data_IF_929184351252
#
_entry.id   IF_929184351252
#
_cell.length_a   1.000
_cell.length_b   1.000
_cell.length_c   1.000
_cell.angle_alpha   90.00
_cell.angle_beta   90.00
_cell.angle_gamma   90.00
#
_symmetry.space_group_name_H-M   'P 1'
#
loop_
_entity.id
_entity.type
_entity.pdbx_description
1 polymer ?
#
# COMPACT_ATOMS: atom_id res chain seq x y z
N UNK A 1 -6.41 -3.65 -7.18
CA UNK A 1 -5.02 -3.83 -6.73
C UNK A 1 -4.28 -3.64 -7.96
N UNK A 2 -3.07 -3.40 -7.99
CA UNK A 2 -2.06 -3.16 -8.60
C UNK A 2 -1.71 -4.98 -9.79
N UNK A 3 -0.99 -4.95 -10.76
CA UNK A 3 -0.40 -6.30 -11.04
C UNK A 3 1.01 -6.48 -11.58
N UNK A 4 1.70 -7.32 -11.56
CA UNK A 4 2.87 -7.70 -11.91
C UNK A 4 3.93 -6.79 -10.58
N UNK A 5 3.67 -6.43 -9.43
CA UNK A 5 3.96 -5.65 -9.05
C UNK A 5 3.83 -3.94 -8.90
N UNK A 6 3.19 -3.91 -9.66
CA UNK A 6 1.98 -2.47 -9.90
C UNK A 6 1.55 -2.63 -8.16
N UNK A 7 1.19 -1.19 -8.02
CA UNK A 7 0.58 -0.95 -6.75
C UNK A 7 -1.23 -0.52 -6.74
N UNK A 8 -1.84 -0.51 -6.05
CA UNK A 8 -3.51 -0.54 -5.82
C UNK A 8 -3.50 1.82 -6.03
N UNK A 9 -4.38 2.04 -6.91
CA UNK A 9 -4.99 3.03 -7.45
C UNK A 9 -5.79 3.59 -6.40
N UNK A 10 -5.66 4.81 -5.97
CA UNK A 10 -6.78 5.86 -5.11
C UNK A 10 -7.85 4.85 -5.42
N UNK A 11 -8.98 4.99 -4.51
CA UNK A 11 -9.75 4.96 -3.99
C UNK A 11 -10.90 6.44 -4.31
N UNK A 12 -11.98 5.92 -4.67
CA UNK A 12 -13.07 7.64 -4.81
C UNK A 12 -13.01 7.88 -3.42
N UNK A 13 -13.56 9.38 -3.73
CA UNK A 13 -14.14 10.04 -2.67
C UNK A 13 -14.62 11.35 -3.00
N UNK A 14 -16.34 11.37 -2.20
CA UNK A 14 -16.91 12.37 -2.55
C UNK A 14 -17.16 13.65 -0.91
N UNK A 15 -16.78 14.80 -1.08
CA UNK A 15 -16.63 15.69 -0.05
C UNK A 15 -17.76 16.86 -0.74
N UNK A 16 -18.24 17.75 0.76
CA UNK A 16 -18.92 18.49 0.24
C UNK A 16 -17.94 19.54 0.80
N UNK A 17 -17.77 20.91 -0.18
CA UNK A 17 -16.93 22.13 0.40
C UNK A 17 -18.20 23.41 0.61
N UNK A 18 -18.31 24.05 1.93
CA UNK A 18 -19.54 24.71 2.33
C UNK A 18 -18.28 25.68 2.72
N UNK A 19 -19.28 26.69 2.56
CA UNK A 19 -18.28 28.37 2.84
C UNK A 19 -16.75 28.09 3.13
N UNK A 20 -16.10 27.56 2.21
CA UNK A 20 -14.40 27.05 1.98
C UNK A 20 -14.31 26.07 3.29
N UNK A 21 -15.29 25.08 2.99
CA UNK A 21 -14.12 24.04 4.56
C UNK A 21 -14.95 22.96 3.65
N UNK A 22 -13.92 21.95 3.63
CA UNK A 22 -14.04 20.63 2.99
C UNK A 22 -14.91 19.49 4.27
N UNK A 23 -15.96 19.17 4.18
CA UNK A 23 -16.73 18.18 4.95
C UNK A 23 -16.35 16.62 4.39
N UNK A 24 -16.38 15.98 5.18
CA UNK A 24 -16.69 14.62 4.69
C UNK A 24 -17.78 14.18 5.02
N UNK A 25 -19.13 13.78 4.05
CA UNK A 25 -20.27 13.37 4.91
C UNK A 25 -20.84 12.19 5.46
N UNK A 26 -19.61 11.10 5.37
CA UNK A 26 -19.97 9.57 5.63
C UNK A 26 -18.65 9.21 6.35
N UNK A 27 -18.64 8.80 7.33
CA UNK A 27 -17.69 7.55 7.96
C UNK A 27 -17.04 6.35 6.98
N UNK A 28 -17.55 5.95 5.78
CA UNK A 28 -17.30 5.39 4.78
C UNK A 28 -16.86 6.33 3.65
N UNK A 29 -15.21 6.17 2.84
CA UNK A 29 -15.18 7.12 1.91
C UNK A 29 -15.38 6.27 0.59
N UNK A 30 -16.21 7.80 -0.28
CA UNK A 30 -16.78 7.68 -1.56
C UNK A 30 -18.17 6.53 -1.48
N UNK A 31 -18.86 6.45 -0.60
CA UNK A 31 -20.19 6.26 -0.23
C UNK A 31 -20.56 7.00 0.65
N UNK A 32 -22.01 7.70 0.06
CA UNK A 32 -22.46 8.88 0.56
C UNK A 32 -24.07 8.33 0.21
N UNK A 33 -24.85 8.77 1.20
CA UNK A 33 -26.39 8.33 1.21
C UNK A 33 -27.25 9.40 2.07
N UNK A 34 -27.85 10.30 1.97
CA UNK A 34 -28.43 11.31 2.41
C UNK A 34 -28.11 12.63 3.44
N UNK A 35 -27.03 12.83 2.89
CA UNK A 35 -26.73 13.79 3.44
C UNK A 35 -27.03 15.50 3.01
N UNK A 36 -27.49 16.33 3.70
CA UNK A 36 -28.09 17.38 3.43
C UNK A 36 -27.63 18.44 2.66
N UNK A 37 -27.25 18.77 1.36
CA UNK A 37 -26.80 19.94 0.69
C UNK A 37 -27.50 21.30 1.06
N UNK A 38 -27.12 22.02 1.08
CA UNK A 38 -27.66 23.68 1.17
C UNK A 38 -27.09 24.15 -0.26
N UNK A 39 -27.89 25.40 -0.55
CA UNK A 39 -27.81 26.58 -1.05
C UNK A 39 -26.23 27.12 -1.14
N UNK A 40 -25.22 26.91 -2.28
CA UNK A 40 -24.20 27.14 -2.09
C UNK A 40 -23.06 26.16 -1.76
N UNK A 41 -23.45 25.22 -1.48
CA UNK A 41 -22.65 23.60 -1.25
C UNK A 41 -21.63 23.44 -2.42
N UNK A 42 -20.63 23.31 -2.54
CA UNK A 42 -19.99 22.54 -3.99
C UNK A 42 -19.30 21.11 -3.80
N UNK A 43 -20.06 20.20 -4.29
CA UNK A 43 -19.88 18.50 -4.20
C UNK A 43 -18.84 18.28 -4.73
N UNK A 44 -17.30 17.73 -4.16
CA UNK A 44 -16.16 17.51 -4.88
C UNK A 44 -16.42 15.90 -5.43
N UNK A 45 -16.42 15.51 -6.60
CA UNK A 45 -16.15 14.04 -7.11
C UNK A 45 -14.67 13.78 -7.07
N UNK A 46 -14.00 13.39 -6.50
CA UNK A 46 -13.03 12.44 -7.22
C UNK A 46 -12.65 10.94 -7.03
N UNK A 47 -12.61 10.73 -8.56
CA UNK A 47 -12.79 9.48 -9.64
C UNK A 47 -12.05 8.69 -8.84
N UNK A 48 -11.74 7.16 -8.73
CA UNK A 48 -10.64 6.01 -8.57
C UNK A 48 -9.82 6.11 -9.53
N UNK A 49 -8.88 5.81 -8.95
CA UNK A 49 -7.19 5.63 -10.05
C UNK A 49 -7.42 4.20 -10.33
N UNK A 50 -7.29 3.87 -11.81
CA UNK A 50 -6.29 2.28 -12.48
C UNK A 50 -5.67 1.75 -10.95
N UNK A 51 -5.07 0.30 -11.17
CA UNK A 51 -4.12 -0.58 -10.36
C UNK A 51 -3.13 -0.25 -11.63
N UNK A 52 -1.70 -0.19 -10.92
CA UNK A 52 -0.72 -0.24 -11.84
C UNK A 52 -0.08 -1.39 -12.13
N UNK A 53 0.34 -1.38 -12.91
CA UNK A 53 1.54 -2.54 -13.63
C UNK A 53 2.93 -2.62 -13.56
N UNK A 54 3.45 -3.42 -13.14
CA UNK A 54 5.35 -3.52 -12.92
C UNK A 54 5.66 -2.62 -11.70
N UNK A 55 6.60 -3.01 -11.25
CA UNK A 55 7.61 -2.14 -10.26
C UNK A 55 7.53 -0.77 -10.44
N UNK A 56 7.24 0.05 -9.89
CA UNK A 56 7.12 1.64 -9.87
C UNK A 56 8.96 2.42 -9.80
N UNK A 57 9.31 1.34 -9.32
CA UNK A 57 10.90 1.54 -9.40
C UNK A 57 11.78 1.00 -10.48
N UNK A 58 10.80 0.51 -11.18
CA UNK A 58 11.53 0.41 -13.13
C UNK A 58 11.18 1.32 -13.73
N UNK A 59 10.22 2.37 -13.32
CA UNK A 59 9.30 2.95 -14.50
C UNK A 59 10.48 4.16 -15.30
N UNK A 60 10.67 4.13 -16.39
CA UNK A 60 11.74 5.18 -17.27
C UNK A 60 11.74 6.65 -16.72
N UNK A 61 12.26 6.94 -16.33
CA UNK A 61 12.19 8.12 -15.20
C UNK A 61 11.72 9.37 -16.49
N UNK A 62 12.28 9.36 -17.49
CA UNK A 62 11.70 10.41 -18.27
C UNK A 62 10.12 10.59 -18.61
N UNK A 63 9.72 9.13 -18.97
CA UNK A 63 8.62 9.31 -18.21
C UNK A 63 7.16 9.90 -17.19
N UNK A 64 8.44 9.25 -15.82
CA UNK A 64 7.31 10.06 -14.79
C UNK A 64 7.83 11.49 -14.95
N UNK A 65 8.95 12.06 -15.47
CA UNK A 65 9.11 13.54 -15.70
C UNK A 65 7.84 13.97 -16.38
N UNK A 66 7.28 13.03 -17.45
CA UNK A 66 6.43 13.28 -18.45
C UNK A 66 5.54 13.85 -17.74
N UNK A 67 4.55 12.74 -17.04
CA UNK A 67 3.85 12.26 -15.89
C UNK A 67 3.43 14.11 -15.19
N UNK A 68 4.43 14.19 -14.57
CA UNK A 68 4.66 15.51 -14.15
C UNK A 68 4.48 16.71 -14.67
N UNK A 69 5.23 16.95 -16.27
CA UNK A 69 4.70 18.39 -17.23
C UNK A 69 3.50 18.35 -17.33
N UNK A 70 2.65 16.94 -17.74
CA UNK A 70 1.44 16.73 -17.93
C UNK A 70 0.42 16.87 -16.09
N UNK A 71 0.62 16.98 -15.55
CA UNK A 71 0.24 17.59 -13.97
C UNK A 71 -0.68 15.84 -13.48
N UNK A 72 -0.39 14.45 -14.25
CA UNK A 72 -0.57 13.57 -13.36
C UNK A 72 -0.08 13.08 -12.31
N UNK A 73 1.06 13.38 -12.23
CA UNK A 73 2.03 13.30 -10.84
C UNK A 73 2.45 14.28 -10.19
N UNK A 74 2.45 14.53 -9.04
CA UNK A 74 2.87 15.60 -8.48
C UNK A 74 4.39 15.40 -8.37
N UNK A 75 5.49 16.93 -8.50
CA UNK A 75 7.26 16.57 -8.25
C UNK A 75 7.50 15.82 -6.96
N UNK A 76 6.35 15.69 -5.88
CA UNK A 76 6.49 14.79 -4.57
C UNK A 76 6.14 13.19 -4.91
N UNK A 77 4.91 13.29 -5.49
CA UNK A 77 4.61 11.95 -5.90
C UNK A 77 5.48 10.98 -6.79
N UNK A 78 6.55 12.06 -7.56
CA UNK A 78 7.47 11.76 -8.70
C UNK A 78 8.38 10.72 -7.46
N UNK A 79 8.81 11.84 -6.63
CA UNK A 79 10.19 11.20 -5.26
C UNK A 79 9.80 10.09 -4.86
N UNK A 80 8.38 10.08 -3.63
CA UNK A 80 8.31 9.55 -2.93
C UNK A 80 6.54 8.67 -3.10
N UNK A 81 6.45 8.65 -4.11
CA UNK A 81 5.12 7.99 -4.01
C UNK A 81 5.10 6.94 -5.35
N UNK A 82 6.47 6.27 -4.90
CA UNK A 82 7.09 5.31 -4.96
C UNK A 82 8.04 5.00 -6.59
N UNK A 83 7.83 5.99 -7.26
CA UNK A 83 8.74 5.72 -8.32
C UNK A 83 10.06 6.04 -8.22
N UNK A 84 10.28 7.22 -7.55
CA UNK A 84 11.91 7.48 -6.84
C UNK A 84 12.29 8.39 -7.62
N UNK A 85 12.08 9.18 -8.16
CA UNK A 85 12.81 10.15 -9.55
C UNK A 85 12.22 11.54 -8.86
N UNK A 86 13.56 12.10 -9.30
CA UNK A 86 13.77 13.20 -8.61
C UNK A 86 13.48 14.60 -10.25
N UNK A 87 12.62 14.91 -9.62
CA UNK A 87 12.38 16.21 -10.93
C UNK A 87 12.87 17.35 -10.67
N UNK A 88 13.69 18.23 -11.69
CA UNK A 88 14.02 19.74 -11.09
C UNK A 88 13.22 20.55 -12.05
N UNK A 89 13.44 21.49 -12.25
CA UNK A 89 12.68 22.57 -13.27
C UNK A 89 12.18 22.55 -14.68
N UNK A 90 13.56 21.74 -15.27
CA UNK A 90 14.32 21.17 -16.50
C UNK A 90 14.02 19.54 -17.07
N UNK A 91 14.17 18.90 -16.19
CA UNK A 91 14.34 17.57 -16.20
C UNK A 91 14.69 16.15 -14.89
N UNK A 92 14.97 15.25 -15.17
CA UNK A 92 15.32 14.67 -13.61
C UNK A 92 16.75 14.26 -13.27
N UNK A 93 16.98 14.68 -12.45
CA UNK A 93 18.24 14.44 -11.50
C UNK A 93 18.60 13.06 -11.75
N UNK A 94 19.42 12.74 -12.88
CA UNK A 94 19.79 10.78 -12.80
C UNK A 94 20.24 10.73 -11.59
N UNK A 95 21.51 11.63 -11.10
CA UNK A 95 22.28 10.96 -9.69
C UNK A 95 21.62 10.86 -8.78
N UNK A 96 20.51 12.06 -8.40
CA UNK A 96 19.90 11.94 -7.46
C UNK A 96 18.45 10.78 -7.36
N UNK A 97 18.08 10.76 -8.28
CA UNK A 97 17.62 9.40 -8.96
C UNK A 97 17.93 8.33 -8.66
N UNK A 98 18.90 8.31 -8.83
CA UNK A 98 19.83 6.37 -8.79
C UNK A 98 19.91 6.26 -6.75
N UNK A 99 20.30 7.23 -6.34
CA UNK A 99 20.89 7.20 -5.46
C UNK A 99 19.25 6.98 -4.39
N UNK A 100 18.20 7.84 -4.93
CA UNK A 100 16.37 7.48 -4.27
C UNK A 100 16.26 6.35 -4.06
N UNK A 101 16.36 5.65 -5.40
CA UNK A 101 16.16 4.31 -6.11
C UNK A 101 16.75 3.40 -4.70
N UNK A 102 18.18 3.53 -4.80
CA UNK A 102 18.76 2.47 -4.41
C UNK A 102 18.37 2.59 -2.68
N UNK A 103 17.78 3.65 -1.75
CA UNK A 103 17.19 3.72 -0.64
C UNK A 103 16.16 3.06 -0.44
N UNK A 104 15.03 3.36 -1.59
CA UNK A 104 13.96 3.02 -1.61
C UNK A 104 13.90 0.93 -1.92
N UNK A 105 14.89 0.66 -2.41
CA UNK A 105 14.88 -0.70 -3.09
C UNK A 105 15.54 -1.37 -1.78
N UNK A 106 16.55 -0.54 -1.11
CA UNK A 106 17.24 -1.43 0.24
C UNK A 106 15.78 -1.49 1.84
N UNK A 107 15.30 -0.33 1.49
CA UNK A 107 13.92 -0.12 2.29
C UNK A 107 12.56 -1.09 2.46
N UNK A 108 12.78 -1.62 1.46
CA UNK A 108 11.61 -2.96 1.24
C UNK A 108 12.22 -4.64 1.90
N UNK A 109 11.39 -4.83 2.91
CA UNK A 109 11.53 -5.79 3.87
C UNK A 109 10.47 -7.57 3.35
N UNK A 110 11.23 -8.15 3.45
CA UNK A 110 11.23 -9.60 2.46
C UNK A 110 11.27 -10.53 4.00
N UNK A 111 9.79 -11.09 3.60
CA UNK A 111 10.08 -12.35 4.83
C UNK A 111 10.11 -13.58 4.35
N UNK A 112 10.29 -14.27 5.18
CA UNK A 112 11.35 -15.92 4.99
C UNK A 112 9.86 -16.35 5.25
N UNK A 113 9.21 -17.08 4.50
CA UNK A 113 8.04 -17.75 4.48
C UNK A 113 7.74 -19.15 5.58
N UNK A 114 7.31 -19.65 6.87
CA UNK A 114 7.20 -20.46 6.87
C UNK A 114 6.14 -21.08 7.19
N UNK A 115 5.56 -22.80 7.17
CA UNK A 115 4.30 -23.22 7.12
C UNK A 115 3.67 -22.83 8.77
N UNK A 116 2.68 -22.83 9.06
CA UNK A 116 2.08 -23.32 10.75
C UNK A 116 0.64 -24.04 9.75
N UNK A 117 -0.15 -25.35 11.36
CA UNK A 117 -1.38 -25.50 11.05
C UNK A 117 -1.83 -24.82 12.27
N UNK A 118 -1.81 -23.09 12.75
CA UNK A 118 -2.67 -22.51 13.30
C UNK A 118 -3.95 -22.05 12.21
N UNK A 119 -4.99 -21.60 12.65
CA UNK A 119 -6.32 -21.29 12.17
C UNK A 119 -5.76 -20.07 11.42
N UNK A 120 -6.02 -19.77 9.83
CA UNK A 120 -5.52 -19.16 9.45
C UNK A 120 -6.74 -17.92 9.18
N UNK A 121 -8.17 -18.07 9.58
CA UNK A 121 -8.66 -17.26 9.75
C UNK A 121 -9.44 -17.12 11.66
N UNK A 122 -9.48 -16.08 12.05
CA UNK A 122 -10.06 -15.55 13.11
C UNK A 122 -11.50 -14.70 12.96
N UNK A 123 -12.31 -15.22 12.65
CA UNK A 123 -13.78 -14.47 12.18
C UNK A 123 -13.81 -14.63 10.71
N UNK A 124 -13.85 -13.45 10.11
CA UNK A 124 -13.66 -12.74 8.77
C UNK A 124 -12.28 -12.20 8.56
N UNK A 125 -11.17 -12.23 9.49
CA UNK A 125 -9.58 -11.99 8.99
C UNK A 125 -9.01 -12.94 9.02
N UNK A 126 -8.25 -13.17 8.23
CA UNK A 126 -6.80 -13.41 7.63
C UNK A 126 -6.10 -13.11 9.07
N UNK A 127 -5.52 -13.91 9.74
CA UNK A 127 -4.09 -13.92 10.59
C UNK A 127 -3.00 -14.32 10.22
N UNK A 128 -1.72 -13.23 10.26
CA UNK A 128 -0.45 -13.59 9.83
C UNK A 128 0.66 -13.43 10.70
N UNK A 129 0.71 -14.89 12.06
CA UNK A 129 1.78 -14.72 12.56
C UNK A 129 3.24 -14.13 12.03
N UNK A 130 3.72 -13.42 12.87
CA UNK A 130 4.94 -12.73 11.88
C UNK A 130 5.82 -12.65 13.42
N UNK A 131 7.29 -12.75 12.79
CA UNK A 131 8.63 -12.57 14.21
C UNK A 131 8.09 -10.83 14.52
N UNK A 132 8.96 -10.84 15.48
CA UNK A 132 8.86 -9.27 15.83
C UNK A 132 10.62 -8.76 15.08
N UNK A 133 11.41 -9.30 14.90
CA UNK A 133 12.33 -8.90 13.52
C UNK A 133 11.91 -8.19 12.28
N UNK A 134 11.20 -9.25 11.63
CA UNK A 134 10.45 -8.21 10.12
C UNK A 134 8.97 -7.42 10.90
N UNK A 135 8.97 -7.33 11.62
CA UNK A 135 7.97 -6.53 11.69
C UNK A 135 8.45 -5.37 12.38
N UNK A 136 9.16 -5.06 12.73
CA UNK A 136 9.60 -4.18 13.57
C UNK A 136 10.77 -3.58 11.74
N UNK A 137 11.47 -4.34 11.50
CA UNK A 137 11.72 -3.62 10.07
C UNK A 137 10.73 -2.92 9.01
N UNK A 138 9.56 -3.57 8.97
CA UNK A 138 8.65 -3.38 7.96
C UNK A 138 7.82 -1.83 8.71
N UNK A 139 8.27 -1.65 9.85
CA UNK A 139 7.16 -0.81 11.03
C UNK A 139 6.07 -1.00 10.64
N UNK A 140 5.53 -2.20 11.14
CA UNK A 140 4.17 -3.16 11.88
C UNK A 140 4.12 -3.48 12.97
N UNK A 141 2.98 -3.21 13.38
CA UNK A 141 2.36 -3.12 14.27
C UNK A 141 1.52 -4.26 14.65
N UNK A 142 1.26 -4.67 15.82
CA UNK A 142 -0.01 -5.81 16.23
C UNK A 142 -1.10 -4.87 15.80
N UNK A 143 -2.55 -6.22 14.75
CA UNK A 143 -3.45 -6.13 14.42
C UNK A 143 -3.42 -4.72 12.80
N UNK A 144 -1.97 -4.58 13.04
CA UNK A 144 -1.47 -3.44 11.41
C UNK A 144 -2.07 -4.61 9.99
N UNK A 145 -2.72 -4.19 9.19
CA UNK A 145 -2.92 -4.51 8.31
C UNK A 145 -1.69 -4.39 6.97
N UNK A 146 -0.98 -5.94 6.67
CA UNK A 146 -0.04 -6.14 5.86
C UNK A 146 -0.42 -7.02 4.46
N UNK A 147 0.52 -6.28 3.71
CA UNK A 147 0.26 -7.53 2.48
C UNK A 147 1.54 -8.00 1.66
N UNK A 148 1.67 -9.04 2.01
CA UNK A 148 2.65 -10.03 1.01
C UNK A 148 2.53 -10.16 -0.18
N UNK A 149 3.19 -9.26 -1.34
CA UNK A 149 3.24 -9.43 -2.38
C UNK A 149 4.47 -10.20 -2.93
N UNK A 150 3.66 -11.04 -4.41
CA UNK A 150 4.57 -12.15 -5.04
C UNK A 150 4.68 -11.46 -6.79
N UNK A 151 6.06 -11.29 -7.25
CA UNK A 151 5.50 -10.55 -8.64
C UNK A 151 5.10 -11.26 -9.32
N UNK A 152 4.35 -12.04 -9.44
CA UNK A 152 3.66 -12.48 -10.43
C UNK A 152 1.92 -13.55 -10.21
N UNK A 153 1.64 -13.20 -9.13
CA UNK A 153 0.50 -13.63 -8.23
C UNK A 153 -0.39 -12.82 -7.75
N UNK A 154 -1.39 -12.96 -7.19
CA UNK A 154 -2.31 -11.56 -6.58
C UNK A 154 -1.48 -11.23 -5.15
N UNK A 155 -1.91 -10.36 -4.42
CA UNK A 155 -1.19 -10.04 -3.48
C UNK A 155 -1.71 -10.68 -2.35
N UNK A 156 -1.30 -10.76 -1.40
CA UNK A 156 -2.20 -11.44 -0.12
C UNK A 156 -2.19 -10.33 0.97
N UNK A 157 -3.56 -10.08 1.57
CA UNK A 157 -3.75 -9.11 2.62
C UNK A 157 -4.22 -10.02 3.73
N UNK A 158 -3.41 -9.69 5.04
CA UNK A 158 -3.48 -10.23 6.51
C UNK A 158 -3.38 -9.27 7.52
N UNK A 159 -3.48 -9.41 8.74
CA UNK A 159 -3.92 -8.84 9.97
C UNK A 159 -2.45 -9.59 10.67
N UNK A 160 -1.86 -8.71 10.92
CA UNK A 160 -0.06 -9.50 11.56
C UNK A 160 -0.53 -9.28 13.26
N UNK A 161 0.34 -10.41 13.28
CA UNK A 161 -0.30 -11.11 14.97
C UNK A 161 1.03 -10.93 14.68
N UNK A 162 1.87 -10.55 15.83
CA UNK A 162 3.41 -10.75 16.68
C UNK A 162 3.70 -11.70 17.53
N UNK A 163 4.45 -12.87 17.22
CA UNK A 163 4.76 -13.46 17.62
C UNK A 163 6.14 -13.44 18.63
N UNK A 164 5.87 -13.97 19.56
CA UNK A 164 7.76 -13.77 20.51
C UNK A 164 8.59 -14.78 19.96
N UNK A 165 8.83 -14.68 18.87
CA UNK A 165 10.28 -14.90 18.26
C UNK A 165 10.65 -13.71 17.51
N UNK A 166 12.32 -13.77 17.46
CA UNK A 166 12.94 -13.05 16.67
C UNK A 166 12.92 -13.16 15.34
N UNK A 167 13.98 -12.61 14.39
CA UNK A 167 14.14 -12.70 12.77
C UNK A 167 12.55 -12.03 12.10
N UNK A 168 13.18 -12.99 10.66
CA UNK A 168 12.21 -12.58 9.21
C UNK A 168 11.21 -13.37 8.95
N UNK A 169 10.68 -14.44 9.92
CA UNK A 169 9.42 -15.13 9.47
C UNK A 169 7.95 -14.83 9.54
N UNK A 170 7.46 -15.02 8.13
CA UNK A 170 5.89 -14.77 8.21
C UNK A 170 5.41 -16.01 8.07
N UNK A 171 4.50 -16.51 8.94
CA UNK A 171 3.67 -18.17 8.54
C UNK A 171 2.50 -17.74 8.09
N UNK A 172 2.15 -18.85 6.96
CA UNK A 172 0.96 -18.96 6.30
C UNK A 172 0.71 -21.08 6.66
N UNK A 173 -0.46 -20.56 7.23
CA UNK A 173 -1.35 -22.00 6.50
C UNK A 173 -1.25 -22.23 5.18
N UNK A 174 -1.87 -24.08 4.74
CA UNK A 174 -1.81 -24.35 3.71
C UNK A 174 -3.07 -23.47 2.71
N UNK A 175 -3.73 -22.58 3.11
CA UNK A 175 -4.70 -21.76 2.12
C UNK A 175 -3.55 -20.39 1.69
N UNK A 176 -3.21 -19.89 2.43
CA UNK A 176 -2.20 -18.88 2.50
C UNK A 176 -1.19 -19.27 1.45
N UNK A 177 -0.65 -19.84 1.67
CA UNK A 177 0.69 -20.69 1.11
C UNK A 177 -0.12 -21.01 -0.50
N UNK A 178 -1.14 -21.21 -0.51
CA UNK A 178 -1.85 -21.95 -2.17
C UNK A 178 -1.97 -19.93 -2.75
N UNK A 179 -2.65 -19.83 -2.47
CA UNK A 179 -2.90 -18.04 -2.12
C UNK A 179 -2.00 -17.89 -3.56
N UNK A 180 -0.53 -17.81 -2.73
CA UNK A 180 0.63 -16.83 -3.12
C UNK A 180 1.47 -17.71 -3.64
N UNK A 181 1.00 -18.96 -3.75
CA UNK A 181 1.70 -19.92 -4.87
C UNK A 181 3.45 -20.08 -4.32
N UNK A 182 3.85 -20.31 -3.25
CA UNK A 182 5.04 -19.81 -2.66
C UNK A 182 5.07 -21.44 -1.93
N UNK A 183 6.28 -21.81 -1.89
CA UNK A 183 6.54 -22.49 -0.80
C UNK A 183 7.49 -22.12 0.40
N UNK A 184 7.15 -23.06 2.02
CA UNK A 184 8.28 -22.62 2.76
C UNK A 184 9.67 -22.43 2.77
N UNK A 185 10.32 -21.40 3.22
CA UNK A 185 11.78 -20.95 2.73
C UNK A 185 11.92 -19.90 1.93
N UNK A 186 10.96 -20.13 1.33
CA UNK A 186 10.83 -19.17 -0.26
C UNK A 186 10.79 -17.66 0.93
N UNK A 187 10.98 -16.15 -0.30
CA UNK A 187 11.37 -14.80 0.42
C UNK A 187 10.29 -14.23 -0.39
N UNK A 188 9.13 -13.34 0.26
CA UNK A 188 8.27 -12.40 -0.63
C UNK A 188 8.48 -11.41 0.61
N UNK A 189 8.03 -10.04 -0.38
CA UNK A 189 7.61 -8.77 -0.23
C UNK A 189 6.76 -8.72 0.82
N UNK A 190 7.22 -8.27 1.41
CA UNK A 190 6.16 -8.05 2.80
C UNK A 190 6.29 -6.07 3.07
N UNK A 191 4.71 -5.70 3.50
CA UNK A 191 4.68 -4.34 3.19
C UNK A 191 3.78 -3.89 4.21
N UNK A 192 3.47 -3.17 5.49
CA UNK A 192 2.31 -2.28 5.98
C UNK A 192 1.18 -1.61 4.93
N UNK A 193 -0.03 -2.13 5.18
CA UNK A 193 -1.23 -0.75 4.55
C UNK A 193 -1.35 0.54 5.35
N UNK A 194 -1.04 1.40 5.07
CA UNK A 194 -1.44 2.22 6.09
C UNK A 194 -3.03 2.23 6.61
N UNK A 195 -3.54 2.17 7.31
CA UNK A 195 -4.84 2.00 7.47
C UNK A 195 -5.80 2.92 6.71
N UNK A 196 -6.72 2.51 5.97
CA UNK A 196 -7.81 3.46 5.12
C UNK A 196 -8.33 4.29 6.57
N UNK A 197 -8.03 5.16 7.17
CA UNK A 197 -8.90 5.92 8.20
C UNK A 197 -9.70 5.38 8.87
N UNK A 198 -9.40 3.64 8.96
CA UNK A 198 -10.60 2.54 9.51
C UNK A 198 -9.94 3.11 11.21
N UNK A 199 -11.07 3.63 12.55
CA UNK A 199 -10.47 3.93 13.53
C UNK A 199 -10.10 2.18 14.11
N UNK A 200 -9.25 2.53 14.88
CA UNK A 200 -8.59 0.91 15.81
C UNK A 200 -9.55 0.23 16.47
N UNK A 201 -9.66 -1.12 15.88
CA UNK A 201 -11.02 -1.81 16.42
C UNK A 201 -10.53 -2.27 17.75
N UNK A 202 -11.28 -1.07 18.74
CA UNK A 202 -11.68 -2.07 19.98
C UNK A 202 -11.10 -3.46 20.73
N UNK A 203 -10.68 -4.20 21.78
CA UNK A 203 -10.49 -5.06 21.66
C UNK A 203 -12.31 -5.85 22.37
#
# INVERSE_FOLDING_TARGET
>A
HGVCGGEAGKGNRFTVRRNGVEIEPSPIPGKVTGFPLRRGDVVVMRTSGGGGYGDPLERDPALVWHDVVEGYVSREAAARGGYGVVVTATGVDAAATAALREELRAARCFATIAATDEPELVGSRRILPLARGIATGAGVGEGDVVELLHPQRAPLRAWARLVDEDGDRAYLGPHGLAILGVQPGERIRLRRLSAWGMPPIAP
#
